data_IF_912066421408
#
_entry.id   IF_912066421408
#
_cell.length_a   1.000
_cell.length_b   1.000
_cell.length_c   1.000
_cell.angle_alpha   90.00
_cell.angle_beta   90.00
_cell.angle_gamma   90.00
#
_symmetry.space_group_name_H-M   'P 1'
#
loop_
_entity.id
_entity.type
_entity.pdbx_description
1 polymer ?
#
# COMPACT_ATOMS: atom_id res chain seq x y z
N UNK A 1 3.38 -6.06 -27.95
CA UNK A 1 3.53 -5.58 -27.39
C UNK A 1 2.93 -4.79 -27.02
N UNK A 2 3.41 -4.11 -26.85
CA UNK A 2 3.47 -3.21 -26.36
C UNK A 2 3.14 -3.64 -25.18
N UNK A 3 3.50 -4.24 -24.59
CA UNK A 3 3.38 -4.62 -23.14
C UNK A 3 4.47 -4.39 -22.10
N UNK A 4 5.04 -3.55 -23.22
CA UNK A 4 6.38 -2.74 -22.52
C UNK A 4 5.60 -1.60 -21.85
N UNK A 5 5.07 -0.99 -22.50
CA UNK A 5 5.09 0.54 -22.01
C UNK A 5 3.71 0.58 -20.56
N UNK A 6 2.88 -0.49 -21.01
CA UNK A 6 1.77 -1.06 -19.84
C UNK A 6 2.84 -1.10 -18.32
N UNK A 7 3.47 -1.63 -18.68
CA UNK A 7 3.88 -1.92 -17.29
C UNK A 7 4.30 -0.97 -16.33
N UNK A 8 4.21 0.02 -16.17
CA UNK A 8 4.34 1.21 -16.00
C UNK A 8 3.09 2.06 -15.24
N UNK A 9 2.08 1.87 -15.29
CA UNK A 9 0.87 2.21 -15.07
C UNK A 9 -0.06 1.19 -14.74
N UNK A 10 -0.54 0.99 -13.46
CA UNK A 10 -1.53 0.22 -13.08
C UNK A 10 -2.69 0.65 -12.38
N UNK A 11 -3.46 0.59 -12.47
CA UNK A 11 -5.11 0.25 -12.76
C UNK A 11 -5.49 0.45 -11.02
N UNK A 12 -5.78 0.58 -10.32
CA UNK A 12 -6.73 0.67 -9.10
C UNK A 12 -6.81 -0.41 -8.51
N UNK A 13 -7.36 -1.30 -9.61
CA UNK A 13 -7.57 -2.60 -8.89
C UNK A 13 -6.11 -3.35 -8.48
N UNK A 14 -5.30 -3.37 -9.70
CA UNK A 14 -4.32 -3.71 -9.37
C UNK A 14 -3.11 -3.65 -8.68
N UNK A 15 -3.25 -1.98 -7.91
CA UNK A 15 -2.87 -1.43 -6.88
C UNK A 15 -3.32 -2.01 -5.62
N UNK A 16 -4.28 -2.33 -5.78
CA UNK A 16 -5.01 -2.45 -4.25
C UNK A 16 -4.49 -4.09 -4.25
N UNK A 17 -4.40 -5.53 -5.18
CA UNK A 17 -4.29 -6.43 -5.46
C UNK A 17 -2.98 -6.83 -4.73
N UNK A 18 -1.72 -6.36 -5.28
CA UNK A 18 -0.47 -5.96 -5.20
C UNK A 18 -0.50 -5.03 -3.38
N UNK A 19 -0.85 -4.36 -2.47
CA UNK A 19 -0.83 -4.06 -1.58
C UNK A 19 -1.75 -5.05 -0.92
N UNK A 20 -2.61 -5.53 -1.31
CA UNK A 20 -3.46 -7.25 -0.36
C UNK A 20 -2.05 -8.09 -0.56
N UNK A 21 -1.19 -8.52 -1.34
CA UNK A 21 0.13 -9.41 -1.42
C UNK A 21 0.92 -8.66 -0.54
N UNK A 22 1.10 -7.83 -0.27
CA UNK A 22 2.11 -7.22 0.65
C UNK A 22 1.85 -7.28 1.85
N UNK A 23 0.73 -6.87 2.54
CA UNK A 23 0.05 -6.84 3.74
C UNK A 23 -0.08 -8.39 4.17
N UNK A 24 -0.22 -9.42 3.27
CA UNK A 24 -0.21 -11.02 3.45
C UNK A 24 1.12 -11.73 3.31
N UNK A 25 2.24 -11.16 3.17
CA UNK A 25 3.54 -11.52 3.32
C UNK A 25 4.21 -10.97 4.53
N UNK A 26 3.23 -9.56 4.81
CA UNK A 26 3.76 -9.13 6.42
C UNK A 26 3.00 -9.84 7.54
N UNK A 27 1.78 -9.89 7.21
CA UNK A 27 1.11 -10.22 8.76
C UNK A 27 0.58 -12.12 8.51
N UNK A 28 0.77 -12.42 7.72
CA UNK A 28 0.59 -13.70 7.48
C UNK A 28 -0.47 -14.35 6.77
N UNK A 29 -0.38 -15.15 6.10
CA UNK A 29 -2.13 -15.59 5.53
C UNK A 29 -2.87 -16.38 6.38
N UNK A 30 -2.61 -16.87 7.64
CA UNK A 30 -3.53 -17.29 8.04
C UNK A 30 -4.19 -15.99 8.27
N UNK A 31 -4.05 -15.07 9.20
CA UNK A 31 -4.73 -13.70 9.77
C UNK A 31 -5.07 -13.28 8.12
N UNK A 32 -5.00 -13.30 7.56
CA UNK A 32 -5.48 -12.42 6.02
C UNK A 32 -6.44 -13.18 5.35
N UNK A 33 -6.86 -14.03 6.19
CA UNK A 33 -8.14 -15.47 5.59
C UNK A 33 -9.33 -14.89 6.16
N UNK A 34 -9.12 -14.29 7.52
CA UNK A 34 -9.88 -14.30 8.59
C UNK A 34 -10.38 -12.72 8.21
N UNK A 35 -9.59 -11.79 7.60
CA UNK A 35 -9.25 -10.74 7.55
C UNK A 35 -10.30 -10.30 6.88
N UNK A 36 -11.67 -9.70 6.29
CA UNK A 36 -12.33 -9.03 5.39
C UNK A 36 -11.59 -7.64 4.63
N UNK A 37 -10.14 -7.70 3.94
CA UNK A 37 -9.57 -6.72 3.33
C UNK A 37 -10.03 -6.02 2.61
N UNK A 38 -10.37 -4.20 2.40
CA UNK A 38 -11.04 -3.83 1.54
C UNK A 38 -10.42 -2.47 0.87
N UNK A 39 -10.90 -1.64 0.85
CA UNK A 39 -10.27 -0.68 -0.16
C UNK A 39 -10.27 0.51 1.34
N UNK A 40 -11.20 0.27 2.12
CA UNK A 40 -11.49 0.74 3.10
C UNK A 40 -10.99 0.61 4.47
N UNK A 41 -10.38 -0.43 4.83
CA UNK A 41 -9.56 -1.40 5.47
C UNK A 41 -8.57 0.00 6.01
N UNK A 42 -8.55 0.23 7.29
CA UNK A 42 -7.15 0.75 7.93
C UNK A 42 -6.18 -0.48 8.65
N UNK A 43 -5.05 0.32 8.41
CA UNK A 43 -4.23 -0.16 8.89
C UNK A 43 -3.92 -0.62 10.07
N UNK A 44 -4.38 0.38 11.06
CA UNK A 44 -4.64 0.19 12.48
C UNK A 44 -5.33 -0.41 13.12
N UNK A 45 -6.87 0.10 12.88
CA UNK A 45 -8.06 -0.42 13.46
C UNK A 45 -8.09 -2.14 12.23
N UNK A 46 -8.26 -2.08 11.01
CA UNK A 46 -8.89 -3.10 10.80
C UNK A 46 -7.96 -4.06 10.64
N UNK A 47 -6.50 -4.29 10.05
CA UNK A 47 -5.61 -4.97 9.76
C UNK A 47 -4.68 -5.47 11.56
N UNK A 48 -4.84 -4.42 12.18
CA UNK A 48 -4.00 -4.56 13.59
C UNK A 48 -2.20 -4.33 13.21
N UNK A 49 -1.96 -3.49 12.45
CA UNK A 49 -0.51 -3.80 11.90
C UNK A 49 0.44 -3.06 12.50
N UNK A 50 1.36 -3.37 13.60
CA UNK A 50 1.85 -1.87 14.45
C UNK A 50 3.29 -1.44 13.40
N UNK A 51 3.99 -0.74 14.13
CA UNK A 51 4.63 0.26 13.25
C UNK A 51 5.77 -0.22 12.67
N UNK A 52 6.23 -1.35 12.63
CA UNK A 52 7.37 -2.19 12.26
C UNK A 52 6.56 -3.49 11.30
N UNK A 53 5.27 -3.55 11.11
CA UNK A 53 5.23 -4.26 10.40
C UNK A 53 4.58 -3.30 8.87
N UNK A 54 4.08 -2.37 9.54
CA UNK A 54 3.76 -0.80 8.50
C UNK A 54 5.08 -0.22 7.83
N UNK A 55 6.37 -0.23 8.61
CA UNK A 55 7.82 -0.30 7.87
C UNK A 55 8.20 -1.38 6.90
N UNK A 56 7.61 -2.31 7.41
CA UNK A 56 8.17 -3.42 6.22
C UNK A 56 7.34 -3.60 5.17
N UNK A 57 6.02 -3.23 5.44
CA UNK A 57 4.92 -3.25 4.06
C UNK A 57 5.58 -1.72 3.67
N UNK A 58 6.15 -1.22 3.99
CA UNK A 58 6.60 0.13 3.17
C UNK A 58 7.40 0.09 2.31
N UNK A 59 8.25 -0.76 3.10
CA UNK A 59 9.74 -0.95 2.70
C UNK A 59 9.34 -2.22 0.62
N UNK A 60 8.18 -2.93 1.36
CA UNK A 60 8.19 -3.94 0.02
C UNK A 60 7.45 -2.85 -1.12
N UNK A 61 6.37 -1.78 -0.96
CA UNK A 61 6.01 -0.99 -1.82
C UNK A 61 7.11 0.00 -2.44
N UNK A 62 8.11 0.27 -1.66
CA UNK A 62 9.09 0.89 -2.32
C UNK A 62 9.76 0.18 -3.02
N UNK A 63 10.53 -1.13 -2.47
CA UNK A 63 11.18 -2.16 -3.80
C UNK A 63 10.26 -2.65 -4.71
N UNK A 64 9.12 -2.23 -4.91
CA UNK A 64 8.29 -2.64 -5.85
C UNK A 64 7.91 -1.45 -7.04
N UNK A 65 7.83 -0.67 -6.56
CA UNK A 65 7.37 0.32 -7.38
C UNK A 65 9.15 1.42 -7.48
N UNK A 66 9.84 1.17 -7.32
CA UNK A 66 11.25 2.23 -7.27
C UNK A 66 11.19 3.50 -6.45
N UNK A 67 11.86 4.20 -7.06
CA UNK A 67 12.28 5.45 -6.43
C UNK A 67 11.56 6.43 -6.73
N UNK A 68 10.20 6.32 -7.45
CA UNK A 68 9.25 7.09 -7.99
C UNK A 68 8.39 7.34 -7.30
N UNK A 69 8.45 6.38 -6.25
CA UNK A 69 7.33 6.65 -4.62
C UNK A 69 7.91 6.77 -3.34
N UNK A 70 7.86 8.15 -2.87
CA UNK A 70 8.30 7.72 -1.96
C UNK A 70 7.57 7.56 -0.20
N UNK A 71 7.05 6.13 -0.89
CA UNK A 71 5.91 5.96 0.30
C UNK A 71 6.19 6.44 2.01
N UNK A 72 7.49 5.97 1.98
CA UNK A 72 8.12 6.16 3.53
C UNK A 72 7.88 7.47 4.17
N UNK A 73 8.41 8.35 3.01
CA UNK A 73 8.66 9.77 3.47
C UNK A 73 7.09 9.87 3.30
N UNK A 74 6.07 9.79 2.52
CA UNK A 74 4.81 10.04 2.59
C UNK A 74 4.45 10.04 3.80
N UNK A 75 4.53 8.03 4.70
CA UNK A 75 3.71 8.11 5.78
C UNK A 75 4.87 8.73 6.86
N UNK A 76 5.99 9.63 6.78
CA UNK A 76 6.26 10.54 7.67
C UNK A 76 5.96 11.72 7.78
N UNK A 77 5.45 12.24 6.91
CA UNK A 77 4.85 13.71 7.08
C UNK A 77 3.79 13.53 7.40
N UNK A 78 2.63 12.34 7.84
CA UNK A 78 1.64 12.29 8.21
C UNK A 78 2.15 12.45 9.84
N UNK A 79 0.93 13.11 10.60
CA UNK A 79 0.92 13.10 12.16
C UNK A 79 -0.21 11.68 12.17
N UNK A 80 0.35 11.44 14.14
CA UNK A 80 -0.61 10.28 14.38
C UNK A 80 -2.18 9.99 13.90
N UNK A 81 -3.02 11.05 14.12
CA UNK A 81 -4.26 10.77 13.54
C UNK A 81 -4.50 10.59 12.16
N UNK A 82 -3.37 10.81 11.25
CA UNK A 82 -3.67 10.34 9.91
C UNK A 82 -3.05 8.98 9.86
N UNK A 83 -1.98 9.06 10.48
CA UNK A 83 -1.48 7.53 9.93
C UNK A 83 -3.01 6.15 10.92
N UNK A 84 -3.16 6.45 11.99
CA UNK A 84 -4.23 6.00 12.61
C UNK A 84 -5.40 5.68 11.42
N UNK A 85 -5.89 6.29 10.69
CA UNK A 85 -6.84 6.75 10.22
C UNK A 85 -6.58 6.49 8.61
N UNK A 86 -5.51 5.80 8.24
CA UNK A 86 -5.16 5.68 6.65
C UNK A 86 -5.81 4.87 6.55
N UNK A 87 -6.22 4.48 5.24
CA UNK A 87 -6.69 3.19 4.75
C UNK A 87 -5.99 3.08 3.41
N UNK A 88 -6.49 1.68 2.90
CA UNK A 88 -5.49 1.42 1.59
C UNK A 88 -5.94 2.10 0.79
N UNK A 89 -7.39 2.64 0.62
CA UNK A 89 -8.05 3.50 -0.30
C UNK A 89 -6.60 4.76 -0.33
N UNK A 90 -6.53 5.24 0.14
CA UNK A 90 -5.44 6.38 0.63
C UNK A 90 -3.87 6.41 -0.50
N UNK A 91 -3.94 4.75 0.32
CA UNK A 91 -2.42 4.54 -0.40
C UNK A 91 -2.75 4.16 -1.96
N UNK A 92 -3.96 3.50 -2.26
CA UNK A 92 -3.78 3.39 -3.83
C UNK A 92 -3.77 4.65 -4.35
N UNK A 93 -4.60 5.87 -4.05
CA UNK A 93 -4.84 7.17 -4.32
C UNK A 93 -3.45 7.46 -4.60
N UNK A 94 -2.70 7.38 -3.51
CA UNK A 94 -1.82 8.40 -3.22
C UNK A 94 -0.15 7.85 -4.34
N UNK A 95 -0.67 6.07 -4.80
CA UNK A 95 0.40 5.72 -5.72
C UNK A 95 -0.30 6.09 -7.30
N UNK A 96 -1.69 5.96 -7.26
CA UNK A 96 -2.12 6.64 -9.04
C UNK A 96 -1.70 7.72 -9.25
N UNK A 97 -1.63 8.61 -8.11
CA UNK A 97 -1.04 10.29 -8.14
C UNK A 97 0.38 10.15 -8.24
N UNK A 98 1.28 9.51 -7.88
CA UNK A 98 2.79 9.15 -8.76
C UNK A 98 2.84 8.79 -9.44
N UNK A 99 2.09 7.97 -10.16
CA UNK A 99 2.16 7.30 -11.92
C UNK A 99 1.58 8.75 -12.75
N UNK A 100 0.86 9.76 -12.01
CA UNK A 100 0.27 10.62 -13.23
C UNK A 100 0.86 11.66 -13.13
N UNK A 101 1.76 11.92 -11.83
CA UNK A 101 3.02 13.04 -11.88
C UNK A 101 3.67 12.62 -12.87
N UNK A 102 4.38 11.54 -13.51
CA UNK A 102 5.36 11.50 -14.42
C UNK A 102 5.59 12.47 -16.02
#
# INVERSE_FOLDING_TARGET
MDAITTQQHLSSEQIFNLLKTFITEVIGEEFVEDLDISRESSFTRDLEMDSIEIVSFSEKVKSHFGEHIDFTGWLSGMDLDQLINLKLDDIIKYIESCQLSK
#
